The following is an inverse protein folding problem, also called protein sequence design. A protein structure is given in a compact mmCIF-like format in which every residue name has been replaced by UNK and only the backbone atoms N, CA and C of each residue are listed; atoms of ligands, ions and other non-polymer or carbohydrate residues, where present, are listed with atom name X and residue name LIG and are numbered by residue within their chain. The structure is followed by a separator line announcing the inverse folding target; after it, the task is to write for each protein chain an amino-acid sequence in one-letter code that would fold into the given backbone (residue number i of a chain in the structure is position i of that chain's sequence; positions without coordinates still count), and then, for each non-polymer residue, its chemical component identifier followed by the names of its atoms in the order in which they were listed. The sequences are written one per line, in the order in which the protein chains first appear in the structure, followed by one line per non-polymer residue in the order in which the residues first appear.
data_IF_664611479290
#
_entry.id   IF_664611479290
#
_cell.length_a   1.000
_cell.length_b   1.000
_cell.length_c   1.000
_cell.angle_alpha   90.00
_cell.angle_beta   90.00
_cell.angle_gamma   90.00
#
_symmetry.space_group_name_H-M   'P 1'
#
loop_
_entity.id
_entity.type
_entity.pdbx_description
1 polymer ?
#
# COMPACT_ATOMS: atom_id res chain seq x y z
N UNK A 1 17.63 -0.97 -47.10
CA UNK A 1 17.27 -2.19 -45.36
C UNK A 1 16.83 -1.44 -44.47
N UNK A 2 15.45 -2.10 -44.20
CA UNK A 2 14.65 -1.28 -43.18
C UNK A 2 15.42 -1.52 -41.73
N UNK A 3 15.59 -0.90 -41.07
CA UNK A 3 15.73 -0.94 -39.61
C UNK A 3 14.34 -0.49 -38.71
N UNK A 4 13.49 -1.78 -38.34
CA UNK A 4 12.41 -1.99 -37.62
C UNK A 4 12.47 -0.93 -36.31
N UNK A 5 11.46 -0.52 -35.80
CA UNK A 5 10.56 0.59 -34.76
C UNK A 5 10.86 -0.31 -33.66
N UNK A 6 11.52 -0.27 -32.61
CA UNK A 6 11.63 -0.96 -31.55
C UNK A 6 11.15 0.59 -30.66
N UNK A 7 10.66 1.62 -31.33
CA UNK A 7 9.78 2.81 -30.03
C UNK A 7 8.65 2.49 -28.83
N UNK A 8 9.03 1.55 -27.87
CA UNK A 8 8.78 0.69 -26.97
C UNK A 8 8.67 1.21 -25.54
N UNK A 9 9.93 1.98 -25.41
CA UNK A 9 10.67 2.28 -23.74
C UNK A 9 11.20 3.51 -23.52
N UNK A 10 10.09 4.79 -23.96
CA UNK A 10 10.67 6.09 -23.56
C UNK A 10 9.63 6.26 -22.00
N UNK A 11 10.06 7.05 -21.37
CA UNK A 11 9.99 6.88 -20.35
C UNK A 11 8.23 8.09 -20.48
N UNK A 12 7.26 7.13 -20.00
CA UNK A 12 5.89 8.08 -20.68
C UNK A 12 6.03 9.21 -19.69
N UNK A 13 6.08 10.38 -19.99
CA UNK A 13 5.28 11.70 -19.85
C UNK A 13 4.17 11.97 -18.93
N UNK A 14 3.60 12.23 -18.00
CA UNK A 14 2.22 11.93 -17.63
C UNK A 14 1.28 12.42 -18.57
N UNK A 15 1.76 13.62 -19.00
CA UNK A 15 0.89 14.54 -19.84
C UNK A 15 0.92 13.83 -21.19
N UNK A 16 1.27 12.85 -21.52
CA UNK A 16 0.87 12.21 -22.78
C UNK A 16 0.41 10.67 -22.26
N UNK A 17 0.12 10.45 -21.41
CA UNK A 17 -1.07 9.41 -21.08
C UNK A 17 -2.28 9.30 -21.60
N UNK A 18 -2.52 10.93 -20.52
CA UNK A 18 -4.20 11.81 -20.40
C UNK A 18 -4.38 11.43 -22.30
N UNK A 19 -3.20 12.32 -22.78
CA UNK A 19 -3.77 12.54 -24.30
C UNK A 19 -4.19 11.08 -25.24
N UNK A 20 -3.41 10.23 -25.10
CA UNK A 20 -3.41 8.66 -25.53
C UNK A 20 -5.03 7.82 -24.90
N UNK A 21 -5.27 8.19 -24.05
CA UNK A 21 -6.58 7.78 -23.42
C UNK A 21 -7.59 8.36 -23.95
N UNK A 22 -7.92 9.86 -23.96
CA UNK A 22 -8.33 10.52 -24.97
C UNK A 22 -8.94 9.94 -26.15
N UNK A 23 -7.79 9.83 -27.00
CA UNK A 23 -7.69 9.27 -28.31
C UNK A 23 -8.29 7.78 -28.50
N UNK A 24 -8.02 7.39 -27.72
CA UNK A 24 -8.45 5.84 -27.36
C UNK A 24 -10.04 5.64 -27.48
N UNK A 25 -10.50 6.59 -26.00
CA UNK A 25 -11.99 7.06 -25.98
C UNK A 25 -13.02 7.69 -26.63
N UNK A 26 -12.21 8.38 -27.46
CA UNK A 26 -12.70 9.24 -28.64
C UNK A 26 -13.31 7.93 -30.07
N UNK A 27 -12.59 7.01 -30.20
CA UNK A 27 -12.71 6.32 -31.10
C UNK A 27 -14.10 5.39 -30.99
N UNK A 28 -14.10 4.93 -29.84
CA UNK A 28 -14.58 3.47 -29.46
C UNK A 28 -15.88 3.89 -29.28
N UNK A 29 -16.99 2.94 -29.66
CA UNK A 29 -18.49 2.39 -29.42
C UNK A 29 -19.38 2.84 -27.83
N UNK A 30 -20.56 3.06 -27.91
CA UNK A 30 -20.93 3.56 -26.58
C UNK A 30 -21.18 2.66 -25.44
N UNK A 31 -21.01 1.38 -26.07
CA UNK A 31 -21.20 0.01 -24.89
C UNK A 31 -19.94 0.33 -24.16
N UNK A 32 -18.97 0.34 -24.98
CA UNK A 32 -17.09 -0.04 -24.34
C UNK A 32 -16.69 1.37 -23.54
N UNK A 33 -17.33 2.49 -23.86
CA UNK A 33 -17.21 3.60 -22.93
C UNK A 33 -18.06 3.31 -21.19
N UNK A 34 -19.45 2.44 -21.24
CA UNK A 34 -19.84 2.55 -19.94
C UNK A 34 -18.77 1.79 -19.31
N UNK A 35 -18.72 0.51 -19.79
CA UNK A 35 -17.63 -0.42 -19.44
C UNK A 35 -16.32 0.35 -18.50
N UNK A 36 -15.45 0.84 -19.75
CA UNK A 36 -14.17 1.58 -19.30
C UNK A 36 -14.46 2.39 -18.29
N UNK A 37 -15.60 3.72 -17.95
CA UNK A 37 -16.16 4.26 -16.85
C UNK A 37 -16.54 3.12 -15.86
N UNK A 38 -17.60 2.39 -15.45
CA UNK A 38 -17.49 1.47 -14.24
C UNK A 38 -15.66 0.92 -13.74
N UNK A 39 -15.17 0.70 -15.04
CA UNK A 39 -13.81 0.35 -14.63
C UNK A 39 -13.10 1.43 -14.06
N UNK A 40 -13.00 2.34 -14.27
CA UNK A 40 -12.32 3.48 -14.08
C UNK A 40 -12.99 3.51 -12.42
N UNK A 41 -14.23 3.96 -12.21
CA UNK A 41 -14.49 4.20 -11.04
C UNK A 41 -14.69 2.88 -9.56
N UNK A 42 -14.25 1.28 -10.41
CA UNK A 42 -13.89 0.62 -9.99
C UNK A 42 -12.07 0.55 -9.36
N UNK A 43 -11.56 1.06 -10.11
CA UNK A 43 -10.04 1.30 -9.83
C UNK A 43 -10.06 2.50 -8.94
N UNK A 44 -10.42 3.55 -8.82
CA UNK A 44 -10.38 4.40 -8.02
C UNK A 44 -10.67 4.03 -6.53
N UNK A 45 -12.07 3.32 -6.43
CA UNK A 45 -12.50 2.72 -5.29
C UNK A 45 -11.58 1.89 -4.73
N UNK A 46 -10.96 0.66 -5.44
CA UNK A 46 -10.29 0.30 -4.58
C UNK A 46 -8.80 0.78 -4.54
N UNK A 47 -8.56 1.82 -5.32
CA UNK A 47 -7.03 2.21 -4.54
C UNK A 47 -7.04 3.69 -4.00
N UNK A 48 -8.52 3.94 -3.81
CA UNK A 48 -8.98 4.59 -1.95
C UNK A 48 -8.99 3.63 -0.88
N UNK A 49 -9.67 2.48 -1.04
CA UNK A 49 -9.85 1.32 -0.27
C UNK A 49 -8.84 0.84 -0.05
N UNK A 50 -7.40 1.06 -1.11
CA UNK A 50 -5.99 0.21 -0.46
C UNK A 50 -5.40 1.34 0.07
N UNK A 51 -5.76 2.61 -0.10
CA UNK A 51 -4.82 3.49 0.50
C UNK A 51 -5.01 4.10 1.62
N UNK A 52 -6.48 3.43 2.35
CA UNK A 52 -6.92 3.42 3.30
C UNK A 52 -6.73 2.03 4.27
N UNK A 53 -6.02 0.81 3.50
CA UNK A 53 -5.40 -0.50 3.88
C UNK A 53 -4.14 -0.34 4.30
N UNK A 54 -3.34 0.42 3.75
CA UNK A 54 -1.65 0.40 3.83
C UNK A 54 -1.11 1.15 4.87
N UNK A 55 -2.20 2.54 4.80
CA UNK A 55 -1.70 3.15 6.30
C UNK A 55 -2.53 2.05 6.82
N UNK A 56 -1.87 1.43 8.04
CA UNK A 56 -2.85 1.25 9.34
C UNK A 56 -3.21 2.69 10.13
N UNK A 57 -4.21 2.97 9.35
CA UNK A 57 -4.68 3.86 10.47
C UNK A 57 -5.81 3.21 11.47
N UNK A 58 -4.45 2.96 12.19
CA UNK A 58 -5.28 2.03 13.65
C UNK A 58 -4.72 3.24 14.03
N UNK A 59 -5.92 4.13 14.69
CA UNK A 59 -5.68 4.76 15.55
C UNK A 59 -5.79 4.21 16.87
N UNK A 60 -4.17 4.52 17.13
CA UNK A 60 -3.30 3.71 18.18
C UNK A 60 -4.21 3.36 19.15
N UNK A 61 -4.11 1.81 19.38
CA UNK A 61 -5.28 1.31 20.00
C UNK A 61 -4.70 1.73 21.68
N UNK A 62 -5.24 2.62 21.99
CA UNK A 62 -4.66 3.63 23.45
C UNK A 62 -4.34 2.23 24.15
N UNK A 63 -2.65 2.00 24.56
CA UNK A 63 -2.34 0.70 25.31
C UNK A 63 -3.19 1.23 26.78
N UNK A 64 -3.61 0.01 27.10
CA UNK A 64 -4.40 0.15 28.36
C UNK A 64 -3.18 -0.52 29.25
N UNK A 65 -3.30 0.09 30.58
CA UNK A 65 -2.09 0.38 31.32
C UNK A 65 -2.79 -0.57 32.52
N UNK A 66 -1.75 -1.63 33.07
CA UNK A 66 -2.36 -2.50 34.02
C UNK A 66 -2.73 -4.03 33.47
N UNK A 67 -2.84 -3.92 32.00
CA UNK A 67 -3.42 -5.20 31.41
C UNK A 67 -2.16 -6.25 32.10
N UNK A 68 -1.19 -6.63 32.09
CA UNK A 68 -0.28 -7.75 32.93
C UNK A 68 0.36 -7.29 34.23
N UNK A 69 -0.52 -6.16 34.93
CA UNK A 69 -0.21 -5.67 36.23
C UNK A 69 -0.49 -7.07 36.67
N UNK A 70 0.70 -7.62 38.06
CA UNK A 70 0.14 -9.15 38.68
C UNK A 70 0.84 -10.33 37.59
N UNK A 71 1.18 -9.93 36.43
CA UNK A 71 1.48 -11.06 35.86
C UNK A 71 3.24 -10.97 35.47
N UNK A 72 3.51 -10.02 35.63
CA UNK A 72 5.00 -9.64 35.19
C UNK A 72 5.72 -10.08 36.69
N UNK A 73 6.90 -10.55 36.98
CA UNK A 73 7.12 -10.72 38.13
C UNK A 73 9.04 -9.96 38.09
N UNK A 74 9.38 -9.09 38.53
CA UNK A 74 10.86 -8.61 38.89
C UNK A 74 11.50 -8.56 39.70
N UNK A 75 12.82 -8.93 39.89
CA UNK A 75 13.80 -9.05 40.98
C UNK A 75 13.59 -7.75 41.83
N UNK A 76 14.31 -7.64 42.86
CA UNK A 76 14.26 -6.62 43.81
C UNK A 76 15.71 -5.79 43.17
N UNK A 77 16.35 -6.60 42.91
CA UNK A 77 18.02 -6.04 41.86
C UNK A 77 17.47 -6.01 40.31
N UNK A 78 17.63 -5.00 40.02
CA UNK A 78 17.40 -5.08 38.30
C UNK A 78 18.41 -5.13 37.63
N UNK A 79 19.33 -4.88 37.81
CA UNK A 79 20.94 -5.21 37.43
C UNK A 79 21.36 -7.10 37.44
N UNK A 80 20.86 -7.39 38.25
CA UNK A 80 20.89 -8.94 39.07
C UNK A 80 20.83 -9.55 37.26
N UNK A 81 21.71 -11.01 36.90
CA UNK A 81 20.85 -11.56 35.55
C UNK A 81 20.08 -12.64 35.75
N UNK A 82 19.11 -12.72 34.88
CA UNK A 82 18.76 -14.14 34.91
C UNK A 82 19.04 -15.25 35.07
N UNK A 83 18.71 -16.17 36.15
CA UNK A 83 19.14 -17.00 36.29
C UNK A 83 19.27 -17.81 35.02
N UNK A 84 18.59 -18.25 34.04
CA UNK A 84 18.52 -18.44 32.67
C UNK A 84 19.65 -17.84 31.87
N UNK A 85 20.17 -16.97 31.80
CA UNK A 85 20.85 -15.80 30.88
C UNK A 85 21.98 -15.73 31.70
N UNK A 86 22.59 -16.19 32.50
CA UNK A 86 24.06 -16.24 33.20
C UNK A 86 24.92 -16.33 32.58
N UNK A 87 24.74 -17.32 31.63
CA UNK A 87 25.53 -18.04 30.93
C UNK A 87 26.24 -16.83 29.69
N UNK A 88 25.51 -15.95 29.26
CA UNK A 88 25.01 -15.14 28.00
C UNK A 88 25.37 -13.55 28.82
N UNK A 89 25.23 -12.92 30.00
CA UNK A 89 26.25 -11.81 30.01
C UNK A 89 26.92 -11.83 30.87
#
# INVERSE_FOLDING_TARGET
MVQSIDKKNEPRNPDSLDAELLQAIAIMPQDIKIAVLDYAEYLINKHTQSISKSIPQTSLKKRQAGLLKGKIWMSDDFDAPLDEMKDYM
#
